data_IF_029551012432
#
_entry.id   IF_029551012432
#
_cell.length_a   1.000
_cell.length_b   1.000
_cell.length_c   1.000
_cell.angle_alpha   90.00
_cell.angle_beta   90.00
_cell.angle_gamma   90.00
#
_symmetry.space_group_name_H-M   'P 1'
#
loop_
_entity.id
_entity.type
_entity.pdbx_description
1 polymer ?
#
# COMPACT_ATOMS: atom_id res chain seq x y z
N UNK A 1 -24.02 -44.05 -52.74
CA UNK A 1 -24.28 -42.31 -51.63
C UNK A 1 -23.69 -42.33 -50.18
N UNK A 2 -22.99 -43.02 -49.90
CA UNK A 2 -22.59 -42.70 -48.36
C UNK A 2 -21.58 -41.93 -48.27
N UNK A 3 -20.42 -41.60 -49.00
CA UNK A 3 -18.69 -40.41 -48.96
C UNK A 3 -19.69 -39.13 -49.20
N UNK A 4 -20.76 -38.72 -49.28
CA UNK A 4 -20.93 -37.37 -49.54
C UNK A 4 -21.13 -36.47 -48.07
N UNK A 5 -22.03 -37.14 -47.15
CA UNK A 5 -22.78 -37.20 -45.96
C UNK A 5 -21.58 -37.33 -44.91
N UNK A 6 -20.16 -37.91 -45.09
CA UNK A 6 -19.13 -37.97 -44.31
C UNK A 6 -18.03 -36.84 -44.10
N UNK A 7 -17.84 -36.36 -45.41
CA UNK A 7 -17.30 -34.87 -45.67
C UNK A 7 -17.50 -34.24 -44.79
N UNK A 8 -19.05 -33.85 -45.26
CA UNK A 8 -19.76 -32.42 -44.55
C UNK A 8 -19.74 -32.75 -43.34
N UNK A 9 -20.30 -33.67 -42.73
CA UNK A 9 -20.52 -33.92 -41.15
C UNK A 9 -19.08 -33.55 -40.47
N UNK A 10 -17.82 -33.95 -40.80
CA UNK A 10 -16.63 -33.77 -40.72
C UNK A 10 -15.96 -32.21 -40.61
N UNK A 11 -16.40 -31.44 -41.73
CA UNK A 11 -16.09 -29.89 -42.02
C UNK A 11 -17.03 -29.34 -40.44
N UNK A 12 -18.57 -29.51 -40.94
CA UNK A 12 -19.32 -29.10 -39.91
C UNK A 12 -18.67 -29.41 -38.31
N UNK A 13 -18.06 -30.38 -37.78
CA UNK A 13 -17.49 -30.57 -36.82
C UNK A 13 -15.95 -29.76 -36.20
N UNK A 14 -15.08 -30.15 -37.46
CA UNK A 14 -13.89 -29.08 -37.55
C UNK A 14 -14.40 -27.61 -37.65
N UNK A 15 -15.18 -26.68 -37.55
CA UNK A 15 -15.49 -25.72 -37.74
C UNK A 15 -16.09 -25.35 -36.27
N UNK A 16 -16.94 -26.28 -35.34
CA UNK A 16 -17.78 -26.20 -34.36
C UNK A 16 -16.14 -26.03 -33.30
N UNK A 17 -15.50 -26.93 -33.38
CA UNK A 17 -14.04 -26.81 -32.72
C UNK A 17 -13.55 -26.20 -32.60
N UNK A 18 -13.02 -25.29 -33.88
CA UNK A 18 -12.52 -23.65 -34.11
C UNK A 18 -12.82 -22.95 -33.19
N UNK A 19 -14.39 -22.74 -32.98
CA UNK A 19 -15.11 -21.55 -32.56
C UNK A 19 -15.09 -21.55 -30.90
N UNK A 20 -15.14 -23.20 -30.39
CA UNK A 20 -14.60 -23.77 -29.24
C UNK A 20 -13.65 -23.12 -28.55
N UNK A 21 -12.15 -22.91 -28.96
CA UNK A 21 -10.93 -22.72 -29.33
C UNK A 21 -10.75 -21.24 -29.28
N UNK A 22 -11.13 -20.59 -29.84
CA UNK A 22 -11.44 -19.40 -30.02
C UNK A 22 -11.86 -18.65 -28.72
N UNK A 23 -13.31 -19.10 -28.27
CA UNK A 23 -13.67 -18.65 -26.76
C UNK A 23 -13.12 -19.17 -25.92
N UNK A 24 -12.24 -20.11 -25.84
CA UNK A 24 -10.95 -20.86 -24.84
C UNK A 24 -10.07 -20.02 -24.52
N UNK A 25 -9.72 -19.36 -25.37
CA UNK A 25 -8.24 -18.31 -25.55
C UNK A 25 -8.73 -17.03 -25.25
N UNK A 26 -9.92 -16.53 -25.49
CA UNK A 26 -10.55 -15.36 -25.22
C UNK A 26 -10.48 -15.13 -23.45
N UNK A 27 -11.33 -16.46 -23.02
CA UNK A 27 -11.59 -16.42 -21.44
C UNK A 27 -10.34 -16.62 -20.91
N UNK A 28 -9.30 -17.73 -21.39
CA UNK A 28 -7.96 -16.76 -20.34
C UNK A 28 -7.27 -15.49 -20.47
N UNK A 29 -7.48 -14.73 -21.44
CA UNK A 29 -7.03 -13.59 -22.15
C UNK A 29 -7.51 -12.43 -20.97
N UNK A 30 -9.32 -13.18 -20.83
CA UNK A 30 -10.08 -12.30 -20.06
C UNK A 30 -9.50 -12.63 -18.17
N UNK A 31 -9.32 -13.90 -17.66
CA UNK A 31 -9.02 -14.09 -16.63
C UNK A 31 -7.47 -13.58 -16.36
N UNK A 32 -7.10 -13.29 -16.94
CA UNK A 32 -5.06 -12.84 -16.92
C UNK A 32 -5.31 -11.41 -16.23
N UNK A 33 -6.22 -10.79 -17.19
CA UNK A 33 -6.72 -9.50 -16.81
C UNK A 33 -7.48 -9.02 -15.39
N UNK A 34 -8.73 -9.98 -15.20
CA UNK A 34 -9.21 -10.05 -14.26
C UNK A 34 -8.79 -10.27 -12.97
N UNK A 35 -7.70 -11.44 -12.57
CA UNK A 35 -6.50 -11.71 -12.11
C UNK A 35 -5.41 -10.52 -11.81
N UNK A 36 -5.26 -10.05 -12.55
CA UNK A 36 -4.04 -9.12 -12.22
C UNK A 36 -5.02 -7.64 -11.64
N UNK A 37 -6.09 -7.59 -12.49
CA UNK A 37 -7.08 -5.59 -11.61
C UNK A 37 -6.86 -6.29 -10.35
N UNK A 38 -7.76 -7.82 -9.83
CA UNK A 38 -8.22 -8.10 -8.23
C UNK A 38 -6.72 -8.20 -7.60
N UNK A 39 -5.48 -8.46 -7.90
CA UNK A 39 -4.14 -8.32 -7.38
C UNK A 39 -3.86 -7.45 -7.51
N UNK A 40 -3.72 -6.35 -7.67
CA UNK A 40 -3.17 -5.17 -8.41
C UNK A 40 -4.10 -4.39 -6.93
N UNK A 41 -5.56 -4.47 -7.02
CA UNK A 41 -6.53 -3.79 -6.12
C UNK A 41 -6.27 -4.32 -4.80
N UNK A 42 -6.58 -5.87 -4.57
CA UNK A 42 -5.88 -5.63 -3.61
C UNK A 42 -4.81 -5.84 -2.39
N UNK A 43 -3.58 -5.93 -3.72
CA UNK A 43 -2.63 -5.58 -3.22
C UNK A 43 -1.94 -4.49 -3.57
N UNK A 44 -3.38 -3.34 -3.96
CA UNK A 44 -2.40 -1.74 -3.83
C UNK A 44 -2.24 -1.49 -2.36
N UNK A 45 -1.03 -1.44 -2.51
CA UNK A 45 -0.39 -1.12 -1.10
C UNK A 45 -0.57 0.26 -0.67
N UNK A 46 -1.33 -0.35 0.65
CA UNK A 46 -2.64 1.14 0.77
C UNK A 46 -1.68 2.04 1.91
N UNK A 47 -0.95 2.66 1.15
CA UNK A 47 0.17 3.90 1.72
C UNK A 47 -0.36 3.95 3.35
N UNK A 48 0.58 3.37 4.72
CA UNK A 48 0.11 4.04 5.78
C UNK A 48 -0.16 4.65 6.22
N UNK A 49 -1.42 5.07 7.24
CA UNK A 49 -1.88 6.33 7.62
C UNK A 49 -1.33 6.67 8.81
N UNK A 50 -0.56 7.86 8.45
CA UNK A 50 -0.10 8.10 10.38
C UNK A 50 -0.82 8.84 10.57
N UNK A 51 -1.27 8.46 11.97
CA UNK A 51 -1.91 9.86 13.19
C UNK A 51 -1.13 9.84 14.03
N UNK A 52 -1.26 10.86 14.07
CA UNK A 52 -1.33 11.82 15.74
C UNK A 52 -2.12 11.35 16.59
N UNK A 53 -1.63 10.22 17.63
CA UNK A 53 -2.87 10.00 18.23
C UNK A 53 -2.96 10.92 19.95
N UNK A 54 -2.03 11.23 20.09
CA UNK A 54 -1.98 12.59 21.79
C UNK A 54 -0.47 13.04 21.07
N UNK A 55 -0.40 14.08 21.67
CA UNK A 55 0.82 14.87 22.04
C UNK A 55 0.54 16.00 23.31
N UNK A 56 1.15 15.13 24.29
CA UNK A 56 0.79 15.64 25.51
C UNK A 56 2.72 16.37 25.37
N UNK A 57 2.49 17.88 26.35
CA UNK A 57 3.66 18.76 26.71
C UNK A 57 3.71 18.28 28.38
N UNK A 58 4.98 18.25 28.49
CA UNK A 58 5.54 18.41 29.80
C UNK A 58 5.21 19.78 30.62
N UNK A 59 4.66 19.88 31.72
CA UNK A 59 4.74 21.29 32.22
C UNK A 59 5.17 22.24 32.56
N UNK A 60 6.75 21.86 32.36
CA UNK A 60 7.89 22.45 32.38
C UNK A 60 8.19 23.13 31.00
N UNK A 61 7.96 24.61 30.97
CA UNK A 61 8.49 25.14 29.39
C UNK A 61 9.64 26.17 30.15
N UNK A 62 10.70 25.73 29.77
CA UNK A 62 12.25 27.09 30.10
C UNK A 62 12.12 27.82 28.81
N UNK A 63 12.11 29.14 29.25
CA UNK A 63 12.25 30.27 27.84
C UNK A 63 13.21 30.91 28.36
N UNK A 64 14.45 30.84 28.00
CA UNK A 64 15.57 31.85 28.29
C UNK A 64 15.11 33.09 28.04
N UNK A 65 16.07 34.59 28.63
CA UNK A 65 15.92 35.54 29.02
C UNK A 65 15.90 36.41 27.31
N UNK A 66 15.85 37.37 26.86
CA UNK A 66 16.30 38.42 26.09
C UNK A 66 17.29 38.88 25.91
N UNK A 67 18.12 38.81 26.63
CA UNK A 67 19.54 38.43 26.89
C UNK A 67 20.35 37.43 26.98
N UNK A 68 20.05 35.98 26.87
CA UNK A 68 20.24 34.87 26.37
C UNK A 68 19.43 33.73 25.95
N UNK A 69 18.58 34.08 24.50
CA UNK A 69 17.58 33.49 24.14
C UNK A 69 17.69 32.05 23.72
N UNK A 70 16.79 30.74 24.98
CA UNK A 70 16.85 29.66 24.79
C UNK A 70 15.00 29.47 24.70
N UNK A 71 14.93 28.21 24.33
CA UNK A 71 13.94 27.42 25.17
C UNK A 71 13.88 25.99 24.88
N UNK A 72 13.22 25.05 25.75
CA UNK A 72 13.44 23.93 26.30
C UNK A 72 12.25 23.23 26.03
N UNK A 73 11.80 22.25 25.56
CA UNK A 73 10.16 21.63 25.75
C UNK A 73 10.13 20.51 25.41
N UNK A 74 9.78 19.88 26.41
CA UNK A 74 9.89 18.24 26.26
C UNK A 74 7.76 18.12 26.05
N UNK A 75 8.44 17.19 24.67
CA UNK A 75 7.19 16.49 24.24
C UNK A 75 6.94 15.25 23.97
N UNK A 76 6.15 14.93 24.72
CA UNK A 76 5.31 13.17 24.65
C UNK A 76 4.66 13.34 23.48
N UNK A 77 4.91 12.42 22.31
CA UNK A 77 4.00 12.41 21.14
C UNK A 77 3.73 10.62 20.93
N UNK A 78 2.24 10.27 20.61
CA UNK A 78 1.97 9.16 20.15
C UNK A 78 1.60 9.17 18.85
N UNK A 79 2.41 8.00 18.12
CA UNK A 79 2.12 7.87 16.95
C UNK A 79 1.25 6.72 16.44
N UNK A 80 0.19 6.98 15.60
CA UNK A 80 -0.45 5.72 15.41
C UNK A 80 0.17 5.30 13.65
N UNK A 81 0.09 3.99 13.07
CA UNK A 81 0.62 3.85 11.80
C UNK A 81 -0.34 2.78 11.66
N UNK A 82 -1.43 3.40 11.01
CA UNK A 82 -3.01 1.99 10.32
C UNK A 82 -2.07 1.78 9.09
N UNK A 83 -2.23 0.46 9.26
CA UNK A 83 -2.02 -0.88 8.54
C UNK A 83 -2.90 -1.09 7.59
N UNK A 84 -3.20 -0.47 6.26
CA UNK A 84 -4.43 -0.80 5.89
C UNK A 84 -4.88 -2.21 4.38
N UNK A 85 -3.87 -2.64 4.98
CA UNK A 85 -3.53 -4.04 3.98
C UNK A 85 -3.80 -5.10 4.57
N UNK A 86 -4.55 -5.90 4.16
CA UNK A 86 -5.07 -7.53 4.51
C UNK A 86 -3.66 -8.59 4.96
N UNK A 87 -2.88 -8.25 5.97
CA UNK A 87 -1.70 -9.18 6.28
C UNK A 87 -0.59 -8.38 7.37
N UNK A 88 -0.11 -9.23 7.67
CA UNK A 88 1.15 -8.69 8.65
C UNK A 88 1.74 -8.02 7.87
N UNK A 89 2.06 -6.31 8.58
CA UNK A 89 2.59 -5.51 8.09
C UNK A 89 3.96 -5.41 8.93
N UNK A 90 5.08 -5.87 8.27
CA UNK A 90 6.69 -5.18 9.54
C UNK A 90 6.93 -3.66 8.81
N UNK A 91 7.01 -2.99 10.25
CA UNK A 91 7.42 -1.55 10.01
C UNK A 91 9.13 -1.66 10.13
N UNK A 92 9.36 -0.40 8.86
CA UNK A 92 10.97 -0.18 8.92
C UNK A 92 11.23 0.05 9.71
N UNK A 93 12.87 0.79 10.53
CA UNK A 93 13.09 1.77 10.69
C UNK A 93 12.23 2.86 10.36
N UNK A 94 11.80 3.90 10.92
CA UNK A 94 11.91 5.25 10.71
C UNK A 94 12.05 6.03 12.05
N UNK A 95 12.52 7.69 10.80
CA UNK A 95 12.84 8.64 11.19
C UNK A 95 11.45 9.80 11.53
N UNK A 96 11.49 10.59 12.72
CA UNK A 96 11.02 11.80 12.67
C UNK A 96 11.62 12.89 12.75
N UNK A 97 11.31 13.87 11.93
CA UNK A 97 11.97 15.09 12.11
C UNK A 97 11.04 16.38 12.62
N UNK A 98 11.32 17.30 13.34
CA UNK A 98 11.33 18.55 13.53
C UNK A 98 11.38 19.37 13.64
N UNK A 99 10.46 20.24 12.76
CA UNK A 99 11.00 21.70 12.14
C UNK A 99 10.32 22.66 12.65
N UNK A 100 10.94 23.78 13.26
CA UNK A 100 10.26 25.20 13.68
C UNK A 100 10.70 26.63 12.70
N UNK A 101 9.74 27.36 12.13
CA UNK A 101 9.80 27.86 11.18
C UNK A 101 11.43 27.26 9.99
N UNK A 102 10.42 25.81 9.58
CA UNK A 102 11.89 25.59 8.57
C UNK A 102 13.43 24.89 9.04
N UNK A 103 13.31 25.42 10.28
CA UNK A 103 14.44 25.05 11.01
C UNK A 103 14.75 23.54 11.96
N UNK A 104 15.30 22.69 11.37
CA UNK A 104 15.42 21.25 11.81
C UNK A 104 15.58 21.81 13.72
N UNK A 105 15.22 21.34 14.36
CA UNK A 105 15.01 21.70 15.75
C UNK A 105 15.44 20.89 16.79
N UNK A 106 15.74 19.47 16.37
CA UNK A 106 15.49 18.22 16.75
C UNK A 106 17.08 17.70 15.53
N UNK A 107 18.02 17.00 16.64
CA UNK A 107 19.46 16.17 16.08
C UNK A 107 20.29 15.74 17.21
N UNK A 108 20.67 14.53 17.04
CA UNK A 108 20.04 13.27 16.07
C UNK A 108 18.78 13.14 16.17
N UNK A 109 17.56 12.40 15.02
CA UNK A 109 16.14 12.44 14.89
C UNK A 109 16.01 11.16 15.47
N UNK A 110 14.87 11.13 16.37
CA UNK A 110 14.35 10.03 17.27
C UNK A 110 14.50 9.31 16.31
N UNK A 111 14.30 8.15 16.90
CA UNK A 111 14.34 6.38 15.64
C UNK A 111 12.79 5.65 16.80
N UNK A 112 11.96 5.63 15.73
CA UNK A 112 10.75 5.28 16.19
C UNK A 112 10.99 3.66 16.85
N UNK A 113 10.60 3.31 17.63
CA UNK A 113 11.10 1.89 18.22
C UNK A 113 9.61 1.21 18.47
N UNK A 114 9.91 0.21 17.61
CA UNK A 114 8.00 -0.14 17.53
C UNK A 114 7.66 -1.43 19.09
N UNK A 115 6.98 -0.75 19.39
CA UNK A 115 6.55 -1.38 21.00
C UNK A 115 5.88 -2.73 20.44
N UNK A 116 6.67 -3.67 21.33
CA UNK A 116 5.56 -5.32 20.82
C UNK A 116 4.61 -5.40 21.23
#
# INVERSE_FOLDING_TARGET
MVEAGSVESQDLRRQKMKKYIIYGVAFVIFQVIVLSIMGLTIMKFRNPKFRVRSATFDDTFDVGTAADPSFNIAMNTKFGVMNNNFGPFKYQNATVDFYYRNTKILSPPPKIQNSS
#
